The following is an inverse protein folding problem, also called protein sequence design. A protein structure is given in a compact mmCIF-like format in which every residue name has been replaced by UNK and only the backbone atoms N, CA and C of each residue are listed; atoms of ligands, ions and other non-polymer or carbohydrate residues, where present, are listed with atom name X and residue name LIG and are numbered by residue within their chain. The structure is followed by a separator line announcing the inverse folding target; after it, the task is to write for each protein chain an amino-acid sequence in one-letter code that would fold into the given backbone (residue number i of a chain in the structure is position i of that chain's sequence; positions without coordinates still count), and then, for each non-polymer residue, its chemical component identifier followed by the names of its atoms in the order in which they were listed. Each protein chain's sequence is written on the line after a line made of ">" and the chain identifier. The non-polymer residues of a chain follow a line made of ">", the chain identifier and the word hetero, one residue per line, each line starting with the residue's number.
data_IF_307919661745
#
_entry.id   IF_307919661745
#
_cell.length_a   1.000
_cell.length_b   1.000
_cell.length_c   1.000
_cell.angle_alpha   90.00
_cell.angle_beta   90.00
_cell.angle_gamma   90.00
#
_symmetry.space_group_name_H-M   'P 1'
#
loop_
_entity.id
_entity.type
_entity.pdbx_description
1 polymer ?
#
# COMPACT_ATOMS: atom_id res chain seq x y z
N UNK A 1 -5.53 11.29 -14.03
CA UNK A 1 -4.28 11.26 -13.16
C UNK A 1 -3.63 9.64 -13.26
N UNK A 2 -2.20 9.92 -14.06
CA UNK A 2 -1.85 8.63 -13.84
C UNK A 2 -1.58 7.44 -13.00
N UNK A 3 -1.81 6.36 -13.11
CA UNK A 3 -1.34 5.24 -12.23
C UNK A 3 -0.18 5.97 -11.40
N UNK A 4 0.70 6.05 -12.26
CA UNK A 4 2.22 6.12 -11.37
C UNK A 4 2.27 7.23 -10.58
N UNK A 5 1.36 8.54 -10.95
CA UNK A 5 1.52 9.78 -10.11
C UNK A 5 0.56 8.98 -8.60
N UNK A 6 -0.23 8.68 -8.91
CA UNK A 6 -1.48 7.98 -7.87
C UNK A 6 -0.34 6.85 -6.87
N UNK A 7 0.47 6.28 -7.10
CA UNK A 7 1.15 5.76 -6.42
C UNK A 7 2.24 6.20 -6.16
N UNK A 8 3.15 7.16 -6.66
CA UNK A 8 3.83 8.26 -5.78
C UNK A 8 3.07 9.03 -4.81
N UNK A 9 2.13 9.78 -4.73
CA UNK A 9 1.53 10.39 -3.83
C UNK A 9 0.79 9.09 -2.79
N UNK A 10 0.45 7.99 -2.98
CA UNK A 10 -0.12 7.06 -1.93
C UNK A 10 1.33 6.64 -1.21
N UNK A 11 2.46 6.34 -1.97
CA UNK A 11 3.62 6.31 -1.26
C UNK A 11 3.92 7.39 -0.20
N UNK A 12 4.16 8.21 -0.66
CA UNK A 12 4.57 9.43 0.56
C UNK A 12 3.38 9.83 1.48
N UNK A 13 2.14 9.22 1.27
CA UNK A 13 1.19 9.53 2.07
C UNK A 13 1.24 8.18 3.35
N UNK A 14 1.37 6.75 2.91
CA UNK A 14 2.00 5.41 4.03
C UNK A 14 2.98 6.20 4.61
N UNK A 15 4.09 6.69 4.08
CA UNK A 15 5.40 6.83 4.38
C UNK A 15 5.26 8.19 5.96
N UNK A 16 4.56 9.03 5.83
CA UNK A 16 3.82 10.45 6.25
C UNK A 16 3.12 9.92 7.60
N UNK A 17 2.49 8.93 7.03
CA UNK A 17 1.42 8.14 8.45
C UNK A 17 2.48 7.01 8.89
N UNK A 18 2.98 5.91 8.52
CA UNK A 18 3.57 5.03 9.41
C UNK A 18 4.93 5.43 9.50
N UNK A 19 5.57 6.29 8.73
CA UNK A 19 7.15 6.22 9.17
C UNK A 19 8.14 5.23 8.60
N UNK A 20 7.72 4.39 7.62
CA UNK A 20 8.05 3.07 7.43
C UNK A 20 8.40 3.77 5.78
N UNK A 21 9.71 3.16 4.97
CA UNK A 21 10.14 3.97 3.84
C UNK A 21 11.07 4.75 3.86
N UNK A 22 11.24 5.19 5.02
CA UNK A 22 12.35 6.39 5.54
C UNK A 22 13.56 5.93 5.20
N UNK A 23 15.05 6.87 4.52
CA UNK A 23 15.96 6.14 3.25
C UNK A 23 17.22 6.43 4.41
N UNK A 24 16.29 7.29 6.07
CA UNK A 24 17.35 7.00 7.59
C UNK A 24 17.22 5.33 8.12
N UNK A 25 16.34 4.47 7.43
CA UNK A 25 16.32 3.43 8.11
C UNK A 25 16.76 1.69 7.14
N UNK A 26 17.71 2.02 6.90
CA UNK A 26 18.71 1.11 5.80
C UNK A 26 18.58 -0.14 5.48
N UNK A 27 17.84 -0.90 6.88
CA UNK A 27 17.54 -2.43 7.11
C UNK A 27 16.52 -3.03 6.24
N UNK A 28 16.82 -3.35 4.33
CA UNK A 28 16.07 -4.24 3.67
C UNK A 28 14.88 -4.47 4.03
N UNK A 29 14.12 -3.40 3.18
CA UNK A 29 12.92 -3.00 3.53
C UNK A 29 12.37 -3.20 1.85
N UNK A 30 11.49 -4.82 1.66
CA UNK A 30 10.91 -4.99 0.57
C UNK A 30 9.76 -4.16 0.88
N UNK A 31 9.45 -3.11 -0.08
CA UNK A 31 8.15 -2.19 -0.23
C UNK A 31 7.63 -2.27 -1.08
N UNK A 32 6.34 -3.00 -1.61
CA UNK A 32 5.47 -2.96 -2.51
C UNK A 32 4.05 -2.42 -2.58
N UNK A 33 3.29 -1.38 -3.94
CA UNK A 33 2.50 -0.88 -3.85
C UNK A 33 1.36 -1.41 -4.67
N UNK A 34 0.51 -2.12 -4.59
CA UNK A 34 -0.42 -2.72 -5.38
C UNK A 34 -1.80 -2.17 -5.86
N UNK A 35 -2.24 -1.07 -6.75
CA UNK A 35 -3.45 -0.72 -6.88
C UNK A 35 -4.32 -1.92 -7.43
N UNK A 36 -5.42 -2.24 -6.68
CA UNK A 36 -6.18 -3.55 -6.67
C UNK A 36 -7.42 -3.60 -7.62
N UNK A 37 -8.10 -1.97 -7.99
CA UNK A 37 -8.72 -1.54 -8.53
C UNK A 37 -9.08 -0.02 -8.50
N UNK A 38 -9.85 0.19 -9.36
CA UNK A 38 -10.61 1.83 -9.57
C UNK A 38 -11.62 2.12 -9.99
N UNK A 39 -12.47 3.08 -9.13
CA UNK A 39 -13.86 2.91 -9.32
C UNK A 39 -14.06 4.45 -9.55
N UNK A 40 -14.68 4.78 -10.69
CA UNK A 40 -14.99 6.15 -11.38
C UNK A 40 -16.45 6.06 -10.62
N UNK A 41 -16.68 7.33 -10.18
CA UNK A 41 -18.14 8.09 -9.71
C UNK A 41 -18.73 8.77 -10.29
N UNK A 42 -19.70 9.49 -10.39
CA UNK A 42 -20.42 10.48 -10.86
C UNK A 42 -19.51 11.95 -10.25
N UNK A 43 -19.44 13.15 -11.10
CA UNK A 43 -19.35 14.31 -10.32
C UNK A 43 -17.76 14.16 -9.89
N UNK A 44 -16.63 12.91 -10.74
CA UNK A 44 -14.82 13.35 -10.97
C UNK A 44 -14.86 12.45 -9.87
N UNK A 45 -15.55 12.10 -8.90
CA UNK A 45 -15.47 11.22 -8.02
C UNK A 45 -14.45 9.91 -8.30
N UNK A 46 -13.38 9.59 -7.75
CA UNK A 46 -12.60 8.03 -8.09
C UNK A 46 -12.28 7.36 -6.62
N UNK A 47 -12.46 6.39 -6.72
CA UNK A 47 -12.36 5.70 -5.17
C UNK A 47 -11.09 4.37 -6.15
N UNK A 48 -9.86 3.96 -5.00
CA UNK A 48 -8.71 3.54 -5.76
C UNK A 48 -8.56 2.70 -4.31
N UNK A 49 -8.99 1.31 -4.72
CA UNK A 49 -8.48 -0.16 -3.63
C UNK A 49 -7.40 -0.40 -3.92
N UNK A 50 -6.22 -0.42 -2.83
CA UNK A 50 -4.77 -0.76 -3.07
C UNK A 50 -4.34 -1.20 -1.82
N UNK A 51 -3.34 -1.97 -2.09
CA UNK A 51 -2.73 -2.74 -1.31
C UNK A 51 -1.22 -2.34 -1.12
N UNK A 52 -0.63 -2.32 0.15
CA UNK A 52 0.65 -2.08 0.50
C UNK A 52 1.18 -3.00 1.46
N UNK A 53 2.68 -3.34 1.17
CA UNK A 53 3.22 -4.28 1.62
C UNK A 53 4.35 -3.85 1.76
N UNK A 54 4.62 -4.15 3.22
CA UNK A 54 6.30 -3.61 4.01
C UNK A 54 6.53 -4.94 4.39
N UNK A 55 7.75 -4.66 4.72
CA UNK A 55 8.94 -5.96 5.04
C UNK A 55 9.72 -5.37 5.63
N UNK A 56 9.75 -4.98 7.09
CA UNK A 56 10.76 -4.55 7.62
C UNK A 56 12.13 -5.21 7.67
N UNK A 57 12.09 -6.78 6.76
CA UNK A 57 13.22 -7.60 7.52
C UNK A 57 13.74 -8.41 6.27
N UNK A 58 13.68 -8.06 5.18
CA UNK A 58 13.48 -9.02 4.06
C UNK A 58 14.74 -10.58 4.30
N UNK A 59 15.43 -10.35 5.06
CA UNK A 59 16.31 -11.92 5.40
C UNK A 59 16.24 -12.29 6.61
N UNK A 60 14.78 -11.83 7.52
CA UNK A 60 14.70 -12.59 8.71
C UNK A 60 14.17 -14.17 8.87
N UNK A 61 14.40 -14.79 9.68
CA UNK A 61 14.00 -16.13 9.64
C UNK A 61 12.28 -15.81 10.52
N UNK A 62 11.83 -14.86 10.83
CA UNK A 62 10.52 -13.88 11.38
C UNK A 62 10.48 -13.33 10.44
N UNK A 63 9.39 -13.52 9.85
CA UNK A 63 8.81 -13.06 8.94
C UNK A 63 7.74 -11.50 9.89
N UNK A 64 8.26 -10.35 9.53
CA UNK A 64 7.91 -8.90 9.82
C UNK A 64 7.29 -8.32 8.84
N UNK A 65 6.47 -9.37 7.58
CA UNK A 65 5.55 -8.62 6.68
C UNK A 65 4.48 -7.63 7.26
N UNK A 66 4.06 -6.18 6.88
CA UNK A 66 2.92 -6.26 7.81
C UNK A 66 2.24 -5.77 6.08
N UNK A 67 0.87 -6.17 5.64
CA UNK A 67 -0.22 -5.94 4.40
C UNK A 67 -1.09 -4.95 5.39
N UNK A 68 -1.31 -3.70 4.58
CA UNK A 68 -2.73 -2.40 4.62
C UNK A 68 -3.18 -3.09 3.17
N UNK A 69 -4.20 -3.10 3.56
CA UNK A 69 -5.41 -2.61 2.64
C UNK A 69 -6.20 -1.21 2.64
N UNK A 70 -5.85 -0.44 1.60
CA UNK A 70 -6.81 0.60 1.99
C UNK A 70 -7.74 1.69 0.88
N UNK A 71 -8.44 2.45 0.96
CA UNK A 71 -9.50 2.85 -0.09
C UNK A 71 -8.70 4.35 0.18
N UNK A 72 -8.43 4.75 -1.32
CA UNK A 72 -8.09 6.45 -1.71
C UNK A 72 -9.07 7.07 -2.77
N UNK A 73 -9.94 8.14 -1.51
CA UNK A 73 -10.68 8.52 -2.22
C UNK A 73 -10.12 9.81 -2.74
N UNK A 74 -10.57 10.01 -4.27
CA UNK A 74 -10.15 11.31 -4.89
C UNK A 74 -11.05 12.17 -5.45
N UNK A 75 -11.60 13.34 -5.57
CA UNK A 75 -12.13 14.14 -6.26
C UNK A 75 -11.68 15.35 -6.97
N UNK A 76 -12.13 15.50 -7.99
CA UNK A 76 -11.43 16.56 -8.98
C UNK A 76 -10.13 16.43 -9.33
N UNK A 77 -9.29 15.42 -8.87
CA UNK A 77 -8.26 15.44 -9.12
C UNK A 77 -7.74 15.62 -7.86
N UNK A 78 -8.14 15.76 -6.87
CA UNK A 78 -7.61 16.52 -5.48
C UNK A 78 -7.77 14.97 -4.29
N UNK A 79 -7.08 14.78 -3.32
CA UNK A 79 -6.77 13.68 -2.63
C UNK A 79 -8.33 14.52 -1.62
N UNK A 80 -9.14 13.54 -0.83
CA UNK A 80 -10.19 13.70 -0.34
C UNK A 80 -9.61 13.11 1.24
N UNK A 81 -9.39 11.47 1.15
CA UNK A 81 -9.46 10.64 2.18
C UNK A 81 -8.25 9.73 1.71
N UNK A 82 -7.44 9.10 2.94
CA UNK A 82 -6.94 8.10 2.61
C UNK A 82 -7.55 6.90 3.82
N UNK A 83 -8.10 6.27 3.69
CA UNK A 83 -8.62 4.88 4.64
C UNK A 83 -7.54 4.09 4.71
N UNK A 84 -6.75 3.27 5.87
CA UNK A 84 -6.19 2.22 5.43
C UNK A 84 -6.43 1.12 6.85
N UNK A 85 -6.16 0.07 6.67
CA UNK A 85 -6.54 -1.41 7.72
C UNK A 85 -5.07 -1.74 7.70
N UNK A 86 -3.90 -2.20 8.54
CA UNK A 86 -3.47 -3.30 8.51
C UNK A 86 -4.62 -4.61 8.69
N UNK A 87 -4.48 -5.38 7.55
CA UNK A 87 -4.86 -6.72 7.54
C UNK A 87 -3.98 -7.48 7.98
N UNK A 88 -2.87 -7.77 7.66
CA UNK A 88 -1.95 -8.74 8.18
C UNK A 88 -0.76 -7.87 8.97
N UNK A 89 -0.63 -9.06 10.65
CA UNK A 89 0.95 -8.84 11.01
C UNK A 89 0.95 -10.02 11.12
N UNK A 90 1.78 -10.50 11.16
CA UNK A 90 2.32 -12.13 11.13
C UNK A 90 3.70 -13.03 11.08
N UNK A 91 4.14 -13.03 11.62
CA UNK A 91 5.67 -14.29 11.18
C UNK A 91 4.71 -15.24 10.73
N UNK A 92 5.26 -15.46 8.97
CA UNK A 92 5.67 -16.58 8.34
C UNK A 92 4.07 -17.05 7.33
N UNK A 93 4.27 -17.04 6.25
CA UNK A 93 3.54 -17.91 5.44
C UNK A 93 2.39 -17.06 4.55
N UNK A 94 2.86 -16.53 3.31
CA UNK A 94 2.09 -16.56 1.94
C UNK A 94 1.75 -18.46 1.53
N UNK A 95 1.00 -18.96 1.15
CA UNK A 95 0.17 -19.53 0.83
C UNK A 95 -0.22 -18.88 -0.59
N UNK A 96 0.87 -19.20 -1.43
CA UNK A 96 0.99 -18.84 -2.90
C UNK A 96 0.34 -19.95 -3.58
N UNK A 97 -0.98 -19.22 -4.47
CA UNK A 97 -2.16 -19.89 -5.26
C UNK A 97 -1.44 -20.52 -6.67
N UNK A 98 -1.55 -21.62 -6.65
CA UNK A 98 -1.09 -22.49 -8.15
C UNK A 98 -2.32 -23.00 -8.68
N UNK A 99 -2.35 -22.32 -9.94
CA UNK A 99 -3.00 -22.52 -11.16
C UNK A 99 -2.62 -23.95 -11.79
N UNK A 100 -3.57 -24.97 -11.56
CA UNK A 100 -3.76 -26.18 -12.19
C UNK A 100 -4.41 -25.68 -13.61
#
# INVERSE_FOLDING_TARGET
>A
MEESQIKEKLMELIHAKTGWGDPLRPHCECEDLYILNIKEYPAGKQTIDFRYIFDEDGFSQYDKTHVFDGILTIKSRSFIKIDMQEVHTGVAAIKRYDPK
#
